data_IF_756648425293
#
_entry.id   IF_756648425293
#
_cell.length_a   1.000
_cell.length_b   1.000
_cell.length_c   1.000
_cell.angle_alpha   90.00
_cell.angle_beta   90.00
_cell.angle_gamma   90.00
#
_symmetry.space_group_name_H-M   'P 1'
#
loop_
_entity.id
_entity.type
_entity.pdbx_description
1 polymer ?
#
# COMPACT_ATOMS: atom_id res chain seq x y z
N UNK A 1 14.05 9.89 17.09
CA UNK A 1 13.09 8.24 17.83
C UNK A 1 13.15 7.63 16.86
N UNK A 2 14.17 6.46 16.68
CA UNK A 2 14.29 5.26 16.08
C UNK A 2 13.05 4.21 16.24
N UNK A 3 12.16 4.33 15.16
CA UNK A 3 11.09 3.88 14.72
C UNK A 3 11.21 2.36 14.78
N UNK A 4 11.29 1.22 15.83
CA UNK A 4 11.47 -0.36 16.01
C UNK A 4 10.12 -0.99 15.41
N UNK A 5 10.05 -2.02 14.57
CA UNK A 5 9.26 -2.67 13.44
C UNK A 5 9.55 -4.08 14.37
N UNK A 6 8.70 -4.98 14.81
CA UNK A 6 8.89 -6.09 14.80
C UNK A 6 7.75 -7.05 13.71
N UNK A 7 8.50 -7.64 12.80
CA UNK A 7 7.48 -8.71 12.45
C UNK A 7 7.56 -10.18 12.75
N UNK A 8 6.27 -10.25 13.33
CA UNK A 8 5.46 -11.59 13.71
C UNK A 8 5.05 -12.40 12.35
N UNK A 9 5.31 -14.14 12.32
CA UNK A 9 5.47 -14.59 11.65
C UNK A 9 5.69 -14.54 9.83
N UNK A 10 6.99 -14.57 9.52
CA UNK A 10 7.53 -14.61 8.22
C UNK A 10 7.98 -15.86 8.08
N UNK A 11 7.57 -16.43 6.52
CA UNK A 11 7.81 -17.65 6.10
C UNK A 11 9.11 -17.93 5.95
N UNK A 12 9.22 -19.13 6.65
CA UNK A 12 10.95 -19.99 6.81
C UNK A 12 11.53 -19.74 5.64
N UNK A 13 11.05 -19.49 4.14
CA UNK A 13 11.24 -19.00 3.21
C UNK A 13 11.50 -18.41 2.91
N UNK A 14 10.70 -17.09 2.83
CA UNK A 14 11.59 -15.55 2.91
C UNK A 14 12.54 -15.58 3.03
N UNK A 15 12.40 -15.74 4.82
CA UNK A 15 13.46 -15.51 5.55
C UNK A 15 14.69 -15.83 5.44
N UNK A 16 14.63 -17.28 4.54
CA UNK A 16 15.76 -18.06 4.08
C UNK A 16 16.78 -16.94 3.08
N UNK A 17 15.51 -16.41 2.11
CA UNK A 17 15.94 -15.40 1.10
C UNK A 17 16.49 -14.25 1.53
N UNK A 18 15.97 -13.65 2.35
CA UNK A 18 16.68 -12.55 2.79
C UNK A 18 18.19 -12.83 3.74
N UNK A 19 18.20 -13.48 4.09
CA UNK A 19 19.72 -14.28 4.81
C UNK A 19 20.71 -14.36 3.91
N UNK A 20 20.35 -14.97 2.93
CA UNK A 20 21.08 -15.40 1.48
C UNK A 20 21.79 -13.84 0.88
N UNK A 21 20.74 -13.37 0.65
CA UNK A 21 20.60 -11.64 -0.33
C UNK A 21 21.45 -11.33 0.78
N UNK A 22 21.02 -10.85 1.78
CA UNK A 22 22.00 -9.65 2.76
C UNK A 22 23.55 -10.35 2.78
N UNK A 23 24.09 -11.30 2.87
CA UNK A 23 24.99 -12.33 3.24
C UNK A 23 26.11 -12.17 1.55
N UNK A 24 25.23 -12.56 0.21
CA UNK A 24 25.38 -11.80 -0.83
C UNK A 24 26.07 -10.00 -1.49
N UNK A 25 25.47 -9.37 -0.43
CA UNK A 25 25.41 -7.94 -0.96
C UNK A 25 26.15 -7.26 0.56
N UNK A 26 26.70 -8.13 1.07
CA UNK A 26 27.61 -7.99 2.11
C UNK A 26 27.02 -7.10 3.16
N UNK A 27 25.72 -6.97 3.85
CA UNK A 27 24.89 -6.25 5.03
C UNK A 27 24.14 -7.36 6.06
N UNK A 28 24.15 -6.35 6.97
CA UNK A 28 23.21 -7.36 7.92
C UNK A 28 21.72 -7.48 6.83
N UNK A 29 20.87 -8.80 7.58
CA UNK A 29 19.39 -8.95 7.09
C UNK A 29 19.02 -7.98 7.38
N UNK A 30 18.92 -7.05 9.11
CA UNK A 30 17.89 -5.55 9.15
C UNK A 30 18.39 -4.81 8.34
N UNK A 31 19.36 -4.50 8.17
CA UNK A 31 19.89 -3.33 7.20
C UNK A 31 18.99 -3.63 5.47
N UNK A 32 19.34 -5.00 5.12
CA UNK A 32 18.54 -5.32 3.72
C UNK A 32 17.55 -4.88 4.05
N UNK A 33 16.53 -5.49 4.85
CA UNK A 33 14.78 -5.02 4.91
C UNK A 33 14.56 -3.55 5.28
N UNK A 34 15.74 -2.98 5.65
CA UNK A 34 15.81 -1.73 6.05
C UNK A 34 15.64 -0.77 4.42
N UNK A 35 16.29 -0.98 3.66
CA UNK A 35 16.42 -0.74 2.24
C UNK A 35 15.33 -0.78 1.70
N UNK A 36 15.02 -2.34 1.81
CA UNK A 36 13.66 -2.66 0.72
C UNK A 36 12.49 -1.55 1.30
N UNK A 37 12.04 -1.48 2.52
CA UNK A 37 11.06 -0.79 3.40
C UNK A 37 11.30 0.84 2.86
N UNK A 38 12.17 1.20 2.63
CA UNK A 38 12.86 2.72 2.46
C UNK A 38 12.62 2.63 0.50
N UNK A 39 12.98 2.10 -0.31
CA UNK A 39 12.55 1.87 -1.68
C UNK A 39 11.51 1.54 -2.32
N UNK A 40 10.52 0.72 -1.29
CA UNK A 40 8.94 0.82 -1.78
C UNK A 40 7.91 1.94 -1.00
N UNK A 41 9.12 2.66 0.12
CA UNK A 41 8.19 4.02 0.55
C UNK A 41 8.34 4.86 -0.70
N UNK A 42 9.81 4.90 -1.14
CA UNK A 42 10.02 6.53 -2.38
C UNK A 42 9.33 5.88 -3.07
N UNK A 43 8.90 4.54 -3.85
CA UNK A 43 8.25 4.43 -4.78
C UNK A 43 6.63 4.64 -4.28
N UNK A 44 5.98 4.62 -3.12
CA UNK A 44 5.13 4.64 -2.55
C UNK A 44 4.57 5.98 -2.64
N UNK A 45 5.61 6.99 -2.64
CA UNK A 45 6.00 8.69 -2.57
C UNK A 45 5.83 9.30 -3.56
N UNK A 46 6.25 8.67 -4.45
CA UNK A 46 5.92 8.89 -6.28
C UNK A 46 4.66 8.78 -6.52
N UNK A 47 3.60 7.92 -5.42
CA UNK A 47 2.42 8.05 -6.06
C UNK A 47 1.38 9.64 -5.11
N UNK A 48 0.93 10.11 -6.32
CA UNK A 48 0.27 11.95 -5.30
C UNK A 48 -0.44 11.39 -4.66
N UNK A 49 -0.28 12.51 -3.41
CA UNK A 49 -0.56 12.38 -1.95
C UNK A 49 -2.43 12.05 -2.42
N UNK A 50 -3.02 11.96 -1.81
CA UNK A 50 -4.41 11.94 -1.86
C UNK A 50 -4.84 13.35 -1.90
N UNK A 51 -4.51 14.41 -1.46
CA UNK A 51 -4.69 15.79 -1.20
C UNK A 51 -4.79 16.42 -3.26
N UNK A 52 -3.00 15.70 -2.63
CA UNK A 52 -3.16 16.01 -4.82
C UNK A 52 -3.96 15.58 -5.88
N UNK A 53 -3.87 14.47 -5.87
CA UNK A 53 -5.15 13.48 -6.19
C UNK A 53 -6.50 14.15 -6.73
N UNK A 54 -6.73 14.75 -5.33
CA UNK A 54 -7.94 15.18 -5.20
C UNK A 54 -8.04 16.95 -6.03
N UNK A 55 -7.26 17.47 -5.69
CA UNK A 55 -7.14 18.60 -6.03
C UNK A 55 -6.89 18.68 -7.65
N UNK A 56 -6.21 17.63 -8.50
CA UNK A 56 -6.19 17.51 -9.31
C UNK A 56 -7.97 16.79 -10.17
N UNK A 57 -8.66 16.29 -9.78
CA UNK A 57 -9.89 15.70 -10.12
C UNK A 57 -10.65 16.70 -9.83
N UNK A 58 -11.07 17.63 -9.02
CA UNK A 58 -11.79 18.96 -8.70
C UNK A 58 -11.59 19.64 -8.89
N UNK A 59 -10.27 20.55 -9.47
CA UNK A 59 -9.77 21.64 -9.51
C UNK A 59 -9.49 22.84 -7.93
N UNK A 60 -9.18 23.79 -7.87
CA UNK A 60 -9.10 24.66 -7.27
C UNK A 60 -10.43 25.14 -6.40
N UNK A 61 -11.46 24.66 -6.93
CA UNK A 61 -12.97 25.18 -6.36
C UNK A 61 -13.23 24.31 -4.89
N UNK A 62 -12.58 23.57 -4.14
CA UNK A 62 -12.14 22.78 -2.99
C UNK A 62 -13.85 22.26 -2.74
N UNK A 63 -13.93 21.28 -3.87
CA UNK A 63 -14.53 19.79 -3.44
C UNK A 63 -16.21 20.67 -3.69
N UNK A 64 -16.95 19.87 -4.36
CA UNK A 64 -18.66 19.30 -4.21
C UNK A 64 -18.98 18.23 -2.72
N UNK A 65 -19.96 19.46 -2.36
CA UNK A 65 -20.24 18.76 -0.93
C UNK A 65 -20.71 17.32 -1.29
N UNK A 66 -20.33 15.99 -0.90
CA UNK A 66 -21.18 15.16 -1.05
C UNK A 66 -22.55 15.07 -0.17
N UNK A 67 -23.83 14.50 -0.31
CA UNK A 67 -24.60 15.06 0.23
C UNK A 67 -24.88 14.07 1.65
N UNK A 68 -25.55 13.98 2.44
CA UNK A 68 -25.27 12.47 3.68
C UNK A 68 -25.17 11.74 3.10
N UNK A 69 -24.96 10.60 3.63
CA UNK A 69 -25.19 9.24 2.94
C UNK A 69 -26.39 8.78 3.58
N UNK A 70 -27.37 8.60 2.33
CA UNK A 70 -28.32 8.26 2.45
C UNK A 70 -28.40 6.72 2.60
N UNK A 71 -29.13 6.97 4.62
CA UNK A 71 -29.09 4.99 5.27
C UNK A 71 -30.20 3.86 3.89
N UNK A 72 -30.30 4.63 2.68
CA UNK A 72 -30.85 3.47 1.85
C UNK A 72 -30.21 2.29 1.43
N UNK A 73 -30.31 0.88 2.13
CA UNK A 73 -29.39 0.07 2.04
C UNK A 73 -28.35 0.20 1.00
N UNK A 74 -27.35 0.17 0.93
CA UNK A 74 -26.13 -0.52 0.33
C UNK A 74 -26.82 -1.62 -0.38
N UNK A 75 -27.48 -1.31 -1.73
CA UNK A 75 -27.40 -2.82 -2.52
C UNK A 75 -26.18 -3.06 -3.23
N UNK A 76 -25.63 -4.06 -2.82
CA UNK A 76 -24.45 -4.43 -3.41
C UNK A 76 -24.88 -4.61 -5.31
N UNK A 77 -24.12 -4.25 -5.57
CA UNK A 77 -23.95 -4.36 -7.41
C UNK A 77 -23.72 -5.97 -7.29
N UNK A 78 -24.66 -6.93 -7.62
CA UNK A 78 -24.48 -8.31 -7.97
C UNK A 78 -23.66 -7.57 -9.41
N UNK A 79 -22.73 -8.33 -10.06
CA UNK A 79 -22.16 -8.71 -11.22
C UNK A 79 -22.89 -9.60 -11.61
N UNK A 80 -23.81 -9.95 -12.09
CA UNK A 80 -24.65 -11.20 -12.69
C UNK A 80 -23.19 -11.76 -13.73
N UNK A 81 -23.02 -12.91 -13.47
CA UNK A 81 -21.79 -13.65 -14.14
C UNK A 81 -23.17 -13.97 -15.39
N UNK A 82 -23.37 -13.22 -16.39
CA UNK A 82 -24.04 -13.74 -17.68
C UNK A 82 -23.14 -14.59 -18.63
N UNK A 83 -23.45 -15.56 -18.83
CA UNK A 83 -23.28 -16.32 -19.81
C UNK A 83 -21.78 -17.23 -19.64
N UNK A 84 -21.85 -18.73 -19.01
CA UNK A 84 -21.51 -19.59 -19.70
C UNK A 84 -22.49 -20.96 -19.41
N UNK A 85 -23.18 -20.83 -20.89
CA UNK A 85 -23.65 -22.14 -21.82
C UNK A 85 -23.93 -21.92 -23.20
#
# INVERSE_FOLDING_TARGET
>A
MSTSIIVRDIDPGDKSWLRREARQIGVSMEELVRRLIHEQRTKTELRPKPSEAFARHFGADHGVDLPPPVRGGYRPISFSDEGEE
#
